data_IF_449672963252
#
_entry.id   IF_449672963252
#
_cell.length_a   1.000
_cell.length_b   1.000
_cell.length_c   1.000
_cell.angle_alpha   90.00
_cell.angle_beta   90.00
_cell.angle_gamma   90.00
#
_symmetry.space_group_name_H-M   'P 1'
#
loop_
_entity.id
_entity.type
_entity.pdbx_description
1 polymer ?
#
# COMPACT_ATOMS: atom_id res chain seq x y z
N UNK A 1 56.32 -22.01 3.52
CA UNK A 1 56.23 -20.67 2.24
C UNK A 1 55.62 -20.09 2.17
N UNK A 2 56.14 -18.67 2.33
CA UNK A 2 55.57 -17.84 2.96
C UNK A 2 54.79 -16.77 1.82
N UNK A 3 53.31 -16.63 1.89
CA UNK A 3 52.21 -16.25 0.84
C UNK A 3 52.02 -14.55 1.66
N UNK A 4 53.21 -13.80 0.91
CA UNK A 4 53.39 -12.21 0.56
C UNK A 4 52.55 -12.15 -0.01
N UNK A 5 51.22 -11.19 1.05
CA UNK A 5 50.22 -10.60 0.40
C UNK A 5 50.82 -9.48 -0.42
N UNK A 6 50.35 -8.77 -1.60
CA UNK A 6 50.59 -7.85 -2.62
C UNK A 6 50.20 -6.66 -1.89
N UNK A 7 50.23 -5.62 -1.49
CA UNK A 7 49.16 -4.39 -0.65
C UNK A 7 49.00 -4.17 -2.24
N UNK A 8 47.75 -3.49 -2.69
CA UNK A 8 46.83 -3.17 -3.22
C UNK A 8 47.19 -1.55 -4.24
N UNK A 9 47.21 -1.47 -5.25
CA UNK A 9 48.08 -0.14 -5.95
C UNK A 9 47.39 1.01 -5.70
N UNK A 10 48.38 1.69 -4.83
CA UNK A 10 48.18 2.64 -3.85
C UNK A 10 47.67 4.06 -5.57
N UNK A 11 46.35 3.74 -5.73
CA UNK A 11 45.75 4.80 -6.85
C UNK A 11 46.11 6.41 -5.82
N UNK A 12 47.58 7.18 -6.87
CA UNK A 12 47.69 8.51 -6.42
C UNK A 12 46.60 9.16 -6.98
N UNK A 13 45.90 9.73 -6.16
CA UNK A 13 44.66 10.47 -6.85
C UNK A 13 45.67 12.30 -7.04
N UNK A 14 45.66 13.03 -7.79
CA UNK A 14 45.55 14.62 -7.85
C UNK A 14 45.27 15.23 -6.99
N UNK A 15 46.73 15.70 -6.29
CA UNK A 15 46.41 16.65 -5.12
C UNK A 15 44.56 17.43 -5.20
N UNK A 16 44.53 17.82 -6.24
CA UNK A 16 43.04 18.94 -6.02
C UNK A 16 41.57 17.72 -5.32
N UNK A 17 42.07 16.62 -5.54
CA UNK A 17 40.96 15.41 -5.03
C UNK A 17 40.77 15.68 -3.98
N UNK A 18 42.16 15.05 -3.27
CA UNK A 18 42.29 15.09 -1.48
C UNK A 18 42.02 16.44 -0.62
N UNK A 19 41.73 17.69 -1.39
CA UNK A 19 41.07 18.93 -0.83
C UNK A 19 39.73 19.36 -0.58
N UNK A 20 39.00 18.07 -1.44
CA UNK A 20 38.12 18.12 -1.20
C UNK A 20 37.08 17.10 -0.79
N UNK A 21 37.86 16.22 0.03
CA UNK A 21 37.62 14.81 0.54
C UNK A 21 37.42 15.48 1.68
N UNK A 22 37.74 15.87 2.89
CA UNK A 22 38.03 16.43 4.57
C UNK A 22 36.24 17.04 3.80
N UNK A 23 35.92 17.96 3.09
CA UNK A 23 34.72 18.32 3.75
C UNK A 23 33.67 17.91 2.91
N UNK A 24 34.00 16.34 2.20
CA UNK A 24 32.92 15.11 1.66
C UNK A 24 32.32 14.43 2.45
N UNK A 25 32.14 14.42 3.63
CA UNK A 25 31.58 13.32 4.26
C UNK A 25 30.21 12.94 3.19
N UNK A 26 30.30 12.29 2.70
CA UNK A 26 28.59 12.42 1.81
C UNK A 26 28.09 10.94 2.63
N UNK A 27 27.22 11.41 3.56
CA UNK A 27 26.14 9.70 3.64
C UNK A 27 25.22 9.08 2.93
N UNK A 28 25.29 9.35 1.42
CA UNK A 28 24.80 8.97 0.23
C UNK A 28 25.01 9.38 -1.15
N UNK A 29 25.50 8.43 -1.59
CA UNK A 29 25.68 8.38 -2.91
C UNK A 29 25.09 7.06 -3.65
N UNK A 30 23.95 7.93 -5.27
CA UNK A 30 23.00 7.25 -5.46
C UNK A 30 21.64 8.05 -6.34
N UNK A 31 21.29 7.44 -7.07
CA UNK A 31 19.74 8.27 -7.06
C UNK A 31 18.82 8.16 -6.16
N UNK A 32 18.28 9.51 -5.91
CA UNK A 32 17.74 9.96 -4.91
C UNK A 32 15.87 10.25 -5.74
N UNK A 33 14.79 9.61 -5.19
CA UNK A 33 13.45 9.83 -5.43
C UNK A 33 12.88 11.08 -5.67
N UNK A 34 12.74 11.83 -6.97
CA UNK A 34 12.29 13.12 -7.12
C UNK A 34 13.15 14.59 -6.98
N UNK A 35 15.05 13.82 -7.01
CA UNK A 35 15.94 14.58 -7.08
C UNK A 35 16.67 14.54 -8.01
N UNK A 36 16.82 15.47 -8.91
CA UNK A 36 17.97 15.81 -9.73
C UNK A 36 19.16 15.58 -9.36
N UNK A 37 20.45 15.07 -10.34
CA UNK A 37 21.51 15.52 -10.18
C UNK A 37 22.43 16.38 -9.81
N UNK A 38 22.98 15.79 -8.36
CA UNK A 38 23.67 17.46 -7.56
C UNK A 38 24.18 17.24 -6.15
N UNK A 39 24.63 17.82 -5.86
CA UNK A 39 25.18 17.76 -4.15
C UNK A 39 23.68 18.55 -3.77
N UNK A 40 23.75 17.85 -2.34
CA UNK A 40 22.68 18.22 -1.29
C UNK A 40 22.71 17.63 -0.09
N UNK A 41 22.55 18.68 0.93
CA UNK A 41 22.57 19.22 2.22
C UNK A 41 21.57 18.63 2.78
N UNK A 42 21.49 17.97 3.36
CA UNK A 42 20.32 17.45 4.13
C UNK A 42 20.25 17.19 5.85
N UNK A 43 19.01 16.97 6.69
CA UNK A 43 19.47 16.77 8.19
C UNK A 43 20.58 15.97 8.55
N UNK A 44 21.07 16.12 9.26
CA UNK A 44 22.45 15.08 9.62
C UNK A 44 23.20 14.52 8.33
N UNK A 45 23.62 15.03 7.29
CA UNK A 45 24.15 14.61 6.41
C UNK A 45 24.26 15.29 5.06
N UNK A 46 25.26 14.87 3.95
CA UNK A 46 25.05 14.85 2.61
C UNK A 46 25.11 14.36 1.80
N UNK A 47 24.12 14.27 0.88
CA UNK A 47 24.24 13.35 -0.60
C UNK A 47 24.35 13.87 -1.67
N UNK A 48 25.17 13.03 -2.88
CA UNK A 48 25.53 13.09 -3.87
C UNK A 48 24.60 12.46 -4.66
N UNK A 49 23.32 13.09 -4.94
CA UNK A 49 22.36 12.35 -6.07
C UNK A 49 23.09 12.29 -7.26
N UNK A 50 23.23 10.83 -7.77
CA UNK A 50 23.68 10.60 -8.91
C UNK A 50 23.38 10.69 -10.65
N UNK A 51 21.62 10.80 -10.61
CA UNK A 51 21.01 10.31 -11.73
C UNK A 51 19.87 11.18 -11.53
N UNK A 52 19.05 12.30 -12.64
CA UNK A 52 17.84 12.40 -12.53
C UNK A 52 16.59 11.67 -12.82
N UNK A 53 15.91 12.01 -12.18
CA UNK A 53 14.18 11.67 -12.88
C UNK A 53 14.03 11.83 -14.38
N UNK A 54 14.16 10.22 -15.12
CA UNK A 54 13.63 10.56 -16.45
C UNK A 54 12.48 11.41 -16.72
N UNK A 55 12.36 12.79 -16.87
CA UNK A 55 11.39 13.36 -17.32
C UNK A 55 11.00 13.38 -18.95
N UNK A 56 9.71 12.50 -19.32
CA UNK A 56 9.94 12.28 -20.80
C UNK A 56 8.88 13.88 -21.07
N UNK A 57 9.29 14.15 -22.44
CA UNK A 57 8.22 15.91 -22.93
C UNK A 57 7.16 15.37 -23.41
N UNK A 58 6.00 15.96 -23.06
CA UNK A 58 4.90 15.91 -23.45
C UNK A 58 4.62 16.17 -25.10
N UNK A 59 3.73 15.86 -25.70
CA UNK A 59 3.57 15.96 -27.26
C UNK A 59 2.52 15.68 -27.50
N UNK A 60 1.30 16.61 -28.24
CA UNK A 60 -0.28 15.77 -28.83
C UNK A 60 0.28 14.85 -30.06
N UNK A 61 -0.65 14.30 -29.98
CA UNK A 61 -0.45 12.58 -31.02
C UNK A 61 -1.31 11.76 -30.19
N UNK A 62 -1.27 10.70 -30.83
CA UNK A 62 -2.39 9.70 -30.33
C UNK A 62 -1.47 8.91 -29.09
N UNK A 63 -2.99 8.33 -28.31
CA UNK A 63 -2.65 8.00 -26.92
C UNK A 63 -3.45 6.41 -26.77
N UNK A 64 -4.50 6.50 -28.06
CA UNK A 64 -5.49 5.79 -27.87
C UNK A 64 -5.54 4.23 -27.07
N UNK A 65 -4.51 3.54 -27.47
CA UNK A 65 -3.60 2.05 -27.11
C UNK A 65 -4.01 2.06 -25.64
N UNK A 66 -3.43 3.42 -24.94
CA UNK A 66 -3.01 3.52 -23.36
C UNK A 66 -4.64 3.44 -22.41
N UNK A 67 -5.59 4.53 -23.51
CA UNK A 67 -6.36 4.94 -23.24
C UNK A 67 -7.31 3.43 -22.59
N UNK A 68 -7.53 3.18 -24.00
CA UNK A 68 -8.05 1.79 -24.15
C UNK A 68 -7.65 0.59 -22.91
N UNK A 69 -6.49 0.37 -22.95
CA UNK A 69 -6.03 -0.34 -21.64
C UNK A 69 -6.37 -0.16 -20.06
N UNK A 70 -6.64 1.17 -20.07
CA UNK A 70 -6.86 1.88 -18.98
C UNK A 70 -8.05 1.47 -18.57
N UNK A 71 -8.89 1.73 -19.54
CA UNK A 71 -10.63 1.94 -19.51
C UNK A 71 -11.27 0.51 -19.54
N UNK A 72 -10.85 -0.09 -20.12
CA UNK A 72 -10.61 -1.65 -20.11
C UNK A 72 -10.76 -2.55 -18.90
N UNK A 73 -9.48 -1.56 -18.61
CA UNK A 73 -8.91 -2.63 -17.31
C UNK A 73 -9.61 -2.04 -15.73
N UNK A 74 -10.21 -0.74 -15.88
CA UNK A 74 -10.39 0.23 -14.74
C UNK A 74 -12.19 0.50 -14.57
N UNK A 75 -12.88 0.41 -16.01
CA UNK A 75 -14.11 1.00 -16.07
C UNK A 75 -13.75 2.59 -16.05
N UNK A 76 -15.18 3.42 -16.77
CA UNK A 76 -14.96 4.80 -17.10
C UNK A 76 -14.84 5.58 -15.36
N UNK A 77 -15.86 5.02 -14.47
CA UNK A 77 -15.79 5.10 -12.98
C UNK A 77 -14.17 5.86 -12.83
N UNK A 78 -13.56 4.31 -12.16
CA UNK A 78 -12.34 4.66 -11.44
C UNK A 78 -11.11 5.01 -12.15
N UNK A 79 -11.56 4.89 -13.55
CA UNK A 79 -10.73 5.74 -14.33
C UNK A 79 -10.45 7.19 -14.33
N UNK A 80 -10.94 7.73 -14.24
CA UNK A 80 -11.44 8.88 -13.88
C UNK A 80 -10.75 9.90 -12.71
N UNK A 81 -10.68 8.41 -11.73
CA UNK A 81 -9.62 8.72 -10.17
C UNK A 81 -8.51 8.26 -10.39
N UNK A 82 -8.04 7.23 -11.09
CA UNK A 82 -6.97 7.06 -11.26
C UNK A 82 -6.44 7.85 -12.21
N UNK A 83 -6.36 8.94 -13.33
CA UNK A 83 -5.91 9.84 -14.32
C UNK A 83 -5.85 10.86 -12.96
N UNK A 84 -7.36 11.60 -12.44
CA UNK A 84 -6.64 12.71 -11.61
C UNK A 84 -5.63 12.35 -10.55
N UNK A 85 -5.54 11.16 -9.98
CA UNK A 85 -4.52 10.85 -9.26
C UNK A 85 -2.45 10.61 -9.94
N UNK A 86 -3.00 10.51 -11.22
CA UNK A 86 -1.75 10.21 -12.29
C UNK A 86 -1.31 11.63 -12.73
N UNK A 87 -2.54 12.55 -13.25
CA UNK A 87 -2.25 14.01 -13.58
C UNK A 87 -1.51 15.24 -12.17
N UNK A 88 -2.21 14.83 -11.04
CA UNK A 88 -1.53 15.25 -9.49
C UNK A 88 0.09 14.84 -9.60
N UNK A 89 0.64 13.47 -9.58
CA UNK A 89 1.53 12.62 -9.52
C UNK A 89 2.38 13.35 -10.40
N UNK A 90 2.81 13.69 -12.16
CA UNK A 90 2.85 14.13 -12.85
C UNK A 90 3.52 15.48 -12.65
N UNK A 91 2.31 16.43 -12.45
CA UNK A 91 2.65 17.46 -12.25
C UNK A 91 3.29 18.19 -11.21
N UNK A 92 3.43 17.58 -9.69
CA UNK A 92 4.11 17.27 -8.60
C UNK A 92 5.85 17.36 -9.09
N UNK A 93 5.70 16.26 -9.69
CA UNK A 93 7.19 15.63 -10.00
C UNK A 93 7.97 16.95 -10.65
N UNK A 94 7.26 17.59 -11.98
CA UNK A 94 7.52 18.25 -12.84
C UNK A 94 7.77 19.81 -11.89
N UNK A 95 7.04 20.12 -11.28
CA UNK A 95 6.95 21.40 -10.66
C UNK A 95 8.11 21.29 -9.29
N UNK A 96 8.54 19.93 -8.91
CA UNK A 96 9.43 19.79 -7.76
C UNK A 96 9.25 20.26 -6.48
N UNK A 97 7.61 20.07 -6.58
CA UNK A 97 7.20 20.53 -5.17
C UNK A 97 6.80 19.18 -4.32
N UNK A 98 7.18 18.13 -5.06
CA UNK A 98 7.24 16.98 -4.05
C UNK A 98 5.96 16.29 -3.22
N UNK A 99 4.93 16.73 -3.45
CA UNK A 99 3.59 16.45 -2.61
C UNK A 99 3.34 14.98 -2.80
N UNK A 100 2.98 14.57 -1.27
CA UNK A 100 2.38 13.34 -1.26
C UNK A 100 1.30 12.70 -1.88
N UNK A 101 1.27 11.53 -1.87
CA UNK A 101 0.05 11.14 -2.44
C UNK A 101 -0.58 10.02 -1.97
N UNK A 102 -2.14 9.56 -2.27
CA UNK A 102 -2.40 8.13 -2.01
C UNK A 102 -1.27 6.97 -2.41
N UNK A 103 -1.88 5.97 -1.91
CA UNK A 103 -1.54 5.06 -2.68
C UNK A 103 -2.86 4.55 -3.56
N UNK A 104 -1.99 3.53 -4.36
CA UNK A 104 -3.72 2.79 -5.30
C UNK A 104 -3.52 1.47 -5.47
N UNK A 105 -4.63 0.87 -5.43
CA UNK A 105 -4.45 -0.63 -5.08
C UNK A 105 -5.52 -1.18 -6.73
N UNK A 106 -4.60 -1.94 -7.40
CA UNK A 106 -5.05 -2.32 -8.76
C UNK A 106 -5.31 -4.33 -8.00
N UNK A 107 -7.25 -4.66 -7.84
CA UNK A 107 -7.15 -5.95 -7.09
C UNK A 107 -7.99 -6.35 -8.16
N UNK A 108 -7.50 -7.72 -8.91
CA UNK A 108 -8.60 -8.04 -9.82
C UNK A 108 -7.61 -9.93 -10.43
N UNK A 109 -8.12 -10.51 -11.56
CA UNK A 109 -7.75 -11.73 -11.45
C UNK A 109 -6.33 -11.76 -11.93
N UNK A 110 -5.77 -12.52 -12.40
CA UNK A 110 -4.41 -12.92 -12.81
C UNK A 110 -4.40 -12.33 -13.95
N UNK A 111 -3.67 -11.51 -14.67
CA UNK A 111 -3.30 -11.58 -15.96
C UNK A 111 -4.30 -10.23 -16.43
N UNK A 112 -4.71 -10.18 -15.62
CA UNK A 112 -5.90 -8.46 -16.20
C UNK A 112 -4.66 -7.75 -16.65
N UNK A 113 -3.57 -7.24 -16.68
CA UNK A 113 -3.17 -6.02 -16.76
C UNK A 113 -2.28 -5.19 -16.29
N UNK A 114 -2.16 -5.74 -14.95
CA UNK A 114 -2.47 -4.91 -13.54
C UNK A 114 -0.58 -4.49 -13.68
N UNK A 115 -0.09 -4.97 -14.07
CA UNK A 115 1.40 -5.17 -13.88
C UNK A 115 2.08 -4.63 -15.31
N UNK A 116 1.36 -4.33 -16.50
CA UNK A 116 1.65 -3.39 -17.48
C UNK A 116 1.08 -1.85 -17.15
N UNK A 117 0.24 -1.96 -16.21
CA UNK A 117 0.11 -0.44 -16.39
C UNK A 117 1.41 0.01 -15.15
N UNK A 118 1.18 -0.52 -14.47
CA UNK A 118 2.47 0.13 -13.06
C UNK A 118 3.57 -0.19 -13.68
N UNK A 119 4.37 -1.39 -14.73
CA UNK A 119 5.79 -1.15 -15.29
C UNK A 119 5.85 -0.28 -16.23
N UNK A 120 4.85 -0.23 -17.57
CA UNK A 120 5.07 0.18 -18.66
C UNK A 120 3.94 1.62 -18.66
N UNK A 121 3.46 1.90 -17.33
CA UNK A 121 2.36 3.18 -17.81
C UNK A 121 3.16 3.70 -16.61
N UNK A 122 2.58 3.83 -15.10
CA UNK A 122 2.42 4.77 -14.11
C UNK A 122 4.58 4.89 -14.22
N UNK A 123 5.11 4.03 -13.93
CA UNK A 123 6.43 4.12 -13.75
C UNK A 123 7.17 5.06 -15.00
N UNK A 124 7.06 5.25 -16.25
CA UNK A 124 8.06 6.11 -16.87
C UNK A 124 7.20 7.62 -17.18
N UNK A 125 5.77 7.60 -16.68
CA UNK A 125 5.12 9.34 -16.35
C UNK A 125 5.58 9.78 -15.18
N UNK A 126 6.34 8.73 -14.29
CA UNK A 126 6.53 9.73 -13.11
C UNK A 126 8.29 9.41 -12.37
N UNK A 127 8.95 9.51 -13.52
CA UNK A 127 10.42 9.31 -13.80
C UNK A 127 11.43 8.52 -13.91
N UNK A 128 10.43 7.20 -14.07
CA UNK A 128 11.23 5.97 -14.64
C UNK A 128 11.79 4.43 -13.96
N UNK A 129 11.85 5.43 -12.41
CA UNK A 129 12.19 4.61 -11.68
C UNK A 129 11.89 3.51 -10.61
N UNK A 130 11.91 2.41 -10.63
CA UNK A 130 10.95 1.82 -9.40
C UNK A 130 11.81 1.59 -8.20
N UNK A 131 11.30 0.93 -7.20
CA UNK A 131 11.42 0.71 -6.07
C UNK A 131 10.29 -0.61 -5.28
N UNK A 132 11.30 -1.85 -4.79
CA UNK A 132 9.82 -2.63 -4.12
C UNK A 132 10.32 -2.68 -2.48
N UNK A 133 9.04 -1.72 -2.29
CA UNK A 133 9.10 -1.49 -0.63
C UNK A 133 8.59 -2.52 0.28
N UNK A 134 7.93 -3.43 -0.01
CA UNK A 134 7.27 -4.18 0.82
C UNK A 134 8.07 -4.94 2.07
N UNK A 135 9.24 -5.34 1.77
CA UNK A 135 10.01 -5.85 3.00
C UNK A 135 10.01 -4.44 4.28
N UNK A 136 10.67 -3.71 3.70
CA UNK A 136 10.53 -2.13 5.01
C UNK A 136 9.13 -2.41 5.30
N UNK A 137 8.05 -1.68 4.44
CA UNK A 137 6.72 -1.51 4.83
C UNK A 137 6.18 -2.54 6.22
N UNK A 138 6.50 -3.63 5.89
CA UNK A 138 5.96 -4.96 6.41
C UNK A 138 7.10 -4.98 8.06
N UNK A 139 8.15 -4.17 7.95
CA UNK A 139 8.92 -4.60 9.02
C UNK A 139 9.85 -5.73 9.16
N UNK A 140 10.16 -6.53 7.58
CA UNK A 140 11.09 -7.68 7.37
C UNK A 140 12.59 -7.07 7.62
N UNK A 141 12.59 -5.66 7.28
CA UNK A 141 13.82 -4.67 7.34
C UNK A 141 13.60 -3.67 7.79
N UNK A 142 14.67 -3.01 8.72
CA UNK A 142 14.51 -1.32 9.42
C UNK A 142 15.76 -0.81 7.90
N UNK A 143 16.18 -1.00 7.50
CA UNK A 143 16.64 -0.24 6.56
C UNK A 143 16.29 0.13 4.98
N UNK A 144 15.85 1.18 4.61
CA UNK A 144 14.76 1.40 3.87
C UNK A 144 15.78 2.34 2.40
N UNK A 145 17.53 2.29 2.32
CA UNK A 145 18.11 3.08 1.13
C UNK A 145 17.62 2.66 0.42
N UNK A 146 17.38 1.22 -0.46
CA UNK A 146 16.78 1.14 -1.80
C UNK A 146 15.58 1.58 -2.03
N UNK A 147 14.55 2.04 -0.77
CA UNK A 147 12.92 2.60 -1.27
C UNK A 147 13.58 3.98 -1.71
N UNK A 148 14.09 4.86 -1.67
CA UNK A 148 14.50 6.08 -2.03
C UNK A 148 15.21 6.46 -3.74
N UNK A 149 15.47 4.91 -3.95
CA UNK A 149 16.25 5.13 -5.28
C UNK A 149 14.83 5.55 -6.23
N UNK A 150 13.86 4.62 -6.21
CA UNK A 150 12.63 5.21 -7.33
C UNK A 150 11.51 6.18 -6.71
N UNK A 151 10.71 7.08 -7.67
CA UNK A 151 9.79 7.10 -7.35
C UNK A 151 8.83 7.01 -7.50
N UNK A 152 8.54 5.79 -8.16
CA UNK A 152 7.63 4.65 -8.18
C UNK A 152 8.01 3.42 -7.15
N UNK A 153 7.02 3.60 -6.03
CA UNK A 153 7.01 2.19 -5.36
C UNK A 153 5.85 1.27 -5.54
N UNK A 154 6.68 0.51 -5.65
CA UNK A 154 5.58 -1.26 -6.41
C UNK A 154 5.80 -2.40 -5.62
N UNK A 155 4.68 -2.81 -5.13
CA UNK A 155 4.38 -3.69 -4.89
C UNK A 155 3.33 -4.46 -6.08
N UNK A 156 3.86 -5.94 -6.10
CA UNK A 156 3.57 -7.01 -6.57
C UNK A 156 3.79 -8.47 -6.46
N UNK A 157 2.77 -9.27 -6.83
CA UNK A 157 3.18 -10.74 -6.73
C UNK A 157 4.04 -11.31 -5.21
N UNK A 158 3.23 -10.33 -4.05
CA UNK A 158 3.82 -10.35 -2.67
C UNK A 158 3.23 -11.41 -2.47
N UNK A 159 3.30 -12.48 -1.57
CA UNK A 159 2.40 -13.50 -0.49
C UNK A 159 1.69 -12.44 0.73
N UNK A 160 0.39 -12.23 1.03
CA UNK A 160 0.04 -12.10 2.21
C UNK A 160 0.44 -12.46 3.42
N UNK A 161 0.60 -11.45 4.06
CA UNK A 161 0.93 -11.85 5.60
C UNK A 161 -0.36 -12.14 6.61
N UNK A 162 -0.52 -13.24 6.96
CA UNK A 162 -1.64 -13.57 7.88
C UNK A 162 -1.02 -12.74 9.65
N UNK A 163 0.04 -12.39 8.99
CA UNK A 163 0.44 -11.65 10.72
C UNK A 163 0.56 -10.70 11.22
N UNK A 164 -1.21 -10.15 11.82
CA UNK A 164 -1.75 -9.08 12.14
C UNK A 164 -0.21 -7.97 11.97
N UNK A 165 0.75 -8.26 13.10
CA UNK A 165 1.90 -7.15 13.66
C UNK A 165 2.69 -6.76 12.17
N UNK A 166 2.99 -7.36 11.47
CA UNK A 166 3.03 -7.07 9.87
C UNK A 166 2.27 -5.91 8.99
N UNK A 167 0.78 -6.26 9.24
CA UNK A 167 0.14 -5.87 8.60
C UNK A 167 -0.22 -4.34 8.93
N UNK A 168 -0.33 -4.34 10.34
CA UNK A 168 -0.14 -3.10 10.92
C UNK A 168 0.62 -1.96 10.97
N UNK A 169 2.32 -2.75 10.74
CA UNK A 169 3.29 -1.84 10.40
C UNK A 169 3.21 -1.56 8.88
N UNK A 170 2.71 -2.30 8.38
CA UNK A 170 2.64 -1.73 6.60
C UNK A 170 1.61 -0.64 6.88
N UNK A 171 0.33 -0.56 7.51
CA UNK A 171 -0.42 0.41 7.76
C UNK A 171 0.03 1.75 8.27
N UNK A 172 0.94 1.82 9.12
CA UNK A 172 1.77 2.93 9.67
C UNK A 172 3.09 3.30 8.53
N UNK A 173 3.46 2.36 7.57
CA UNK A 173 4.62 2.70 6.88
C UNK A 173 3.55 3.55 5.90
N UNK A 174 2.71 2.88 5.46
CA UNK A 174 1.59 3.68 4.17
C UNK A 174 0.92 5.12 4.64
N UNK A 175 0.75 5.41 5.99
CA UNK A 175 0.72 6.73 6.20
C UNK A 175 1.14 7.62 6.65
N UNK A 176 2.49 7.32 6.95
CA UNK A 176 3.63 7.97 6.56
C UNK A 176 4.23 8.14 5.33
N UNK A 177 4.18 7.29 4.54
CA UNK A 177 4.33 7.63 3.31
C UNK A 177 3.50 8.81 2.00
N UNK A 178 2.49 8.63 2.58
CA UNK A 178 1.00 9.20 2.17
C UNK A 178 0.74 10.44 2.67
N UNK A 179 1.12 10.41 4.10
CA UNK A 179 1.11 11.98 4.88
C UNK A 179 2.00 12.58 5.13
N UNK A 180 3.32 12.19 5.26
CA UNK A 180 3.98 12.96 5.17
C UNK A 180 5.18 13.14 4.47
N UNK A 181 5.71 14.84 4.24
CA UNK A 181 6.82 14.86 3.43
C UNK A 181 7.90 14.87 3.70
N UNK A 182 8.21 14.75 4.59
CA UNK A 182 9.75 14.68 5.14
C UNK A 182 9.85 12.92 5.68
N UNK A 183 11.14 11.87 5.24
CA UNK A 183 11.13 10.17 5.14
C UNK A 183 12.01 10.79 6.26
N UNK A 184 12.65 9.51 7.03
CA UNK A 184 14.04 8.97 7.44
C UNK A 184 14.73 7.99 6.46
N UNK A 185 15.69 8.49 6.19
CA UNK A 185 16.63 7.78 5.11
C UNK A 185 17.40 7.22 5.66
N UNK A 186 17.15 5.75 6.13
CA UNK A 186 18.49 4.81 7.09
C UNK A 186 18.81 3.44 6.09
N UNK A 187 20.17 3.84 6.23
CA UNK A 187 21.61 3.23 5.81
C UNK A 187 22.06 2.24 6.63
N UNK A 188 22.78 1.19 6.27
CA UNK A 188 23.25 -0.06 7.11
C UNK A 188 24.88 0.85 7.98
N UNK A 189 25.03 1.36 8.91
CA UNK A 189 25.71 1.50 9.68
C UNK A 189 26.23 3.28 9.51
N UNK A 190 25.03 3.91 9.21
CA UNK A 190 25.11 5.38 8.98
C UNK A 190 24.17 6.00 9.57
N UNK A 191 24.23 7.22 10.34
CA UNK A 191 23.05 8.14 10.84
C UNK A 191 21.89 8.20 9.78
N UNK A 192 20.53 8.49 9.95
CA UNK A 192 19.34 8.55 9.59
C UNK A 192 19.65 10.02 9.30
N UNK A 193 19.12 9.96 7.48
CA UNK A 193 18.97 11.56 6.99
C UNK A 193 17.71 11.99 6.57
N UNK A 194 16.87 13.12 6.72
CA UNK A 194 15.79 13.58 6.63
C UNK A 194 15.80 14.14 5.29
N UNK A 195 15.23 13.61 4.50
CA UNK A 195 15.10 13.58 3.10
C UNK A 195 13.74 13.79 2.61
N UNK A 196 13.29 14.70 1.33
CA UNK A 196 11.55 14.57 1.24
C UNK A 196 11.45 14.25 -0.28
N UNK A 197 11.53 12.46 -0.41
CA UNK A 197 11.61 12.06 -1.48
C UNK A 197 10.17 12.22 -2.38
N UNK A 198 10.27 12.45 -3.60
CA UNK A 198 9.00 12.54 -4.26
C UNK A 198 8.54 10.47 -4.44
N UNK A 199 7.22 10.01 -3.84
CA UNK A 199 7.33 8.95 -4.14
C UNK A 199 5.42 8.78 -4.57
N UNK A 200 5.14 7.84 -5.45
CA UNK A 200 3.80 7.27 -5.87
C UNK A 200 4.36 5.81 -5.24
N UNK A 201 2.64 4.95 -4.83
CA UNK A 201 2.85 3.89 -4.28
C UNK A 201 1.65 3.10 -5.58
N UNK A 202 1.92 1.76 -5.70
CA UNK A 202 0.85 1.01 -6.38
C UNK A 202 1.28 -0.11 -6.17
N UNK A 203 0.08 -1.00 -5.87
CA UNK A 203 -0.08 -2.00 -5.21
C UNK A 203 -0.20 -3.31 -5.83
N UNK A 204 -0.45 -4.00 -6.52
CA UNK A 204 -0.88 -5.21 -7.22
C UNK A 204 -1.71 -6.09 -6.38
N UNK A 205 -2.28 -6.56 -6.77
CA UNK A 205 -3.32 -7.88 -5.78
C UNK A 205 -4.06 -8.92 -6.76
N UNK A 206 -3.94 -10.14 -6.70
CA UNK A 206 -5.16 -10.54 -6.93
C UNK A 206 -6.39 -10.86 -5.66
N UNK A 207 -7.86 -11.09 -6.39
CA UNK A 207 -9.26 -10.48 -5.73
C UNK A 207 -9.47 -11.42 -4.81
N UNK A 208 -9.04 -12.74 -5.00
CA UNK A 208 -9.10 -13.34 -4.00
C UNK A 208 -8.50 -13.20 -2.86
N UNK A 209 -9.47 -13.76 -1.79
CA UNK A 209 -9.40 -13.24 -0.40
C UNK A 209 -8.36 -13.22 0.10
N UNK A 210 -7.84 -14.25 -0.11
CA UNK A 210 -5.99 -14.62 0.66
C UNK A 210 -5.17 -13.89 0.39
N UNK A 211 -4.74 -13.62 -0.82
CA UNK A 211 -4.11 -12.56 -1.83
C UNK A 211 -4.86 -10.62 -1.18
N UNK A 212 -5.81 -10.71 -0.92
CA UNK A 212 -6.14 -9.20 -0.16
C UNK A 212 -5.52 -9.12 1.22
N UNK A 213 -4.91 -10.50 2.12
CA UNK A 213 -4.06 -10.24 3.21
C UNK A 213 -2.62 -9.69 2.93
N UNK A 214 -1.98 -9.32 2.11
CA UNK A 214 -0.98 -8.09 1.41
C UNK A 214 -1.51 -6.63 2.03
N UNK A 215 -2.70 -6.63 1.72
CA UNK A 215 -3.19 -5.13 2.30
C UNK A 215 -3.06 -4.92 3.65
N UNK A 216 -2.44 -3.66 4.21
CA UNK A 216 -2.65 -2.99 5.07
C UNK A 216 -4.13 -3.49 5.92
N UNK A 217 -4.48 -3.49 7.04
CA UNK A 217 -5.77 -3.40 7.96
C UNK A 217 -6.25 -1.84 7.82
N UNK A 218 -7.44 -1.89 6.99
CA UNK A 218 -8.02 -0.20 6.54
C UNK A 218 -8.93 0.16 7.88
N UNK A 219 -8.13 0.68 8.88
CA UNK A 219 -8.60 1.74 9.75
C UNK A 219 -9.45 2.92 9.29
N UNK A 220 -10.15 3.85 10.03
CA UNK A 220 -10.71 5.24 9.70
C UNK A 220 -9.55 6.03 9.04
N UNK A 221 -8.20 6.01 9.51
CA UNK A 221 -7.09 6.70 9.83
C UNK A 221 -6.59 6.47 8.01
N UNK A 222 -6.55 5.56 7.69
CA UNK A 222 -6.51 5.07 6.30
C UNK A 222 -7.03 5.11 5.00
N UNK A 223 -8.05 5.00 5.02
CA UNK A 223 -9.23 5.01 4.40
C UNK A 223 -9.13 6.49 3.18
N UNK A 224 -8.72 7.44 3.73
CA UNK A 224 -8.35 8.47 2.92
C UNK A 224 -7.06 8.30 1.90
N UNK A 225 -6.03 7.55 2.84
CA UNK A 225 -4.82 7.67 2.31
C UNK A 225 -4.44 6.12 0.74
N UNK A 226 -5.59 5.67 0.81
CA UNK A 226 -5.60 4.52 -0.57
C UNK A 226 -6.93 4.31 -1.27
N UNK A 227 -7.05 4.64 -2.68
CA UNK A 227 -7.72 3.64 -3.64
C UNK A 227 -7.90 2.59 -3.74
N UNK A 228 -8.76 2.05 -4.05
CA UNK A 228 -9.10 0.83 -4.33
C UNK A 228 -9.67 0.57 -5.50
N UNK A 229 -8.93 -0.40 -6.57
CA UNK A 229 -9.60 -0.52 -7.34
C UNK A 229 -9.94 -1.89 -7.93
N UNK A 230 -11.24 -2.11 -8.77
CA UNK A 230 -11.23 -3.21 -8.94
C UNK A 230 -10.82 -3.34 -10.89
N UNK A 231 -9.92 -4.10 -10.87
CA UNK A 231 -9.29 -4.21 -11.83
C UNK A 231 -10.55 -5.82 -13.02
N UNK A 232 -10.90 -5.73 -14.02
CA UNK A 232 -11.41 -6.24 -14.78
C UNK A 232 -10.78 -6.79 -15.83
N UNK A 233 -10.46 -7.93 -16.60
CA UNK A 233 -9.73 -8.51 -16.99
C UNK A 233 -10.36 -8.55 -18.59
N UNK A 234 -10.09 -8.04 -19.82
CA UNK A 234 -10.56 -7.82 -20.92
C UNK A 234 -9.28 -8.21 -21.95
N UNK A 235 -10.24 -8.15 -23.20
CA UNK A 235 -9.27 -8.48 -24.33
C UNK A 235 -8.11 -7.01 -24.64
N UNK A 236 -6.76 -7.34 -24.96
CA UNK A 236 -5.66 -6.93 -25.16
C UNK A 236 -6.48 -5.63 -26.12
N UNK A 237 -6.00 -4.21 -26.06
CA UNK A 237 -6.20 -3.77 -27.77
C UNK A 237 -5.16 -3.71 -28.82
N UNK A 238 -4.52 -4.60 -28.83
CA UNK A 238 -3.33 -5.29 -30.09
C UNK A 238 -3.20 -6.99 -29.79
N UNK A 239 -2.71 -7.88 -30.65
CA UNK A 239 -2.34 -9.06 -30.41
C UNK A 239 -1.19 -9.21 -29.36
N UNK A 240 -1.25 -10.46 -29.06
CA UNK A 240 0.13 -10.35 -27.93
C UNK A 240 0.60 -11.64 -28.04
N UNK A 241 0.21 -12.65 -29.04
CA UNK A 241 0.33 -13.64 -28.88
C UNK A 241 1.51 -14.54 -29.38
N UNK A 242 2.33 -13.37 -30.34
CA UNK A 242 3.73 -14.06 -30.28
C UNK A 242 4.16 -13.63 -29.95
N UNK A 243 6.23 -13.52 -29.38
CA UNK A 243 7.09 -12.53 -29.35
C UNK A 243 6.44 -11.24 -30.14
N UNK A 244 6.87 -11.16 -31.64
CA UNK A 244 6.74 -10.55 -32.12
C UNK A 244 5.96 -9.41 -31.97
N UNK A 245 4.68 -9.83 -31.50
CA UNK A 245 3.03 -9.33 -31.31
C UNK A 245 3.62 -8.54 -29.73
N UNK A 246 4.24 -8.86 -29.24
CA UNK A 246 4.51 -8.33 -27.45
C UNK A 246 5.24 -7.11 -27.59
N UNK A 247 6.24 -7.13 -28.54
CA UNK A 247 7.23 -6.64 -28.65
C UNK A 247 6.89 -5.28 -29.29
N UNK A 248 6.06 -5.53 -30.16
CA UNK A 248 5.15 -4.34 -31.05
C UNK A 248 4.04 -3.89 -30.51
N UNK A 249 3.51 -4.01 -29.14
CA UNK A 249 2.49 -3.58 -28.18
C UNK A 249 3.15 -2.95 -27.47
N UNK A 250 4.60 -3.38 -26.82
CA UNK A 250 5.27 -2.43 -25.99
C UNK A 250 5.84 -1.58 -26.45
N UNK A 251 6.65 -1.47 -27.62
CA UNK A 251 7.00 -0.21 -28.24
C UNK A 251 5.59 0.93 -28.63
N UNK A 252 4.18 -0.09 -29.10
CA UNK A 252 3.43 1.18 -29.15
C UNK A 252 3.00 1.83 -27.80
N UNK A 253 3.03 1.14 -26.70
CA UNK A 253 2.88 1.64 -25.52
C UNK A 253 3.31 2.85 -25.43
N UNK A 254 5.38 2.40 -25.33
CA UNK A 254 6.34 3.19 -25.47
C UNK A 254 5.96 4.56 -25.68
N UNK A 255 5.60 4.79 -27.37
CA UNK A 255 5.85 5.80 -28.68
C UNK A 255 4.31 6.29 -27.70
N UNK A 256 3.85 5.84 -26.93
CA UNK A 256 2.05 6.85 -26.63
C UNK A 256 2.56 7.62 -25.49
N UNK A 257 3.25 7.25 -24.75
CA UNK A 257 3.31 7.73 -23.20
C UNK A 257 3.69 9.38 -23.34
N UNK A 258 4.33 9.85 -24.14
CA UNK A 258 4.73 11.04 -24.23
C UNK A 258 3.30 11.93 -24.77
N UNK A 259 2.14 11.18 -25.40
CA UNK A 259 0.89 11.64 -25.89
C UNK A 259 0.13 11.94 -24.56
N UNK A 260 -0.07 10.32 -23.98
CA UNK A 260 -0.50 10.36 -22.54
C UNK A 260 -0.16 11.54 -21.59
N UNK A 261 0.86 11.75 -21.51
CA UNK A 261 1.11 12.64 -20.60
C UNK A 261 0.86 14.28 -21.25
N UNK A 262 0.76 14.21 -22.30
CA UNK A 262 0.28 15.24 -22.44
C UNK A 262 -1.35 15.85 -22.73
N UNK A 263 -2.24 14.49 -22.90
CA UNK A 263 -3.51 14.58 -22.21
C UNK A 263 -4.09 14.53 -20.76
N UNK A 264 -2.98 13.96 -19.70
CA UNK A 264 -3.32 14.30 -18.85
C UNK A 264 -3.23 15.83 -18.14
N UNK A 265 -2.37 16.13 -19.12
CA UNK A 265 -1.66 17.98 -18.33
C UNK A 265 -2.59 18.68 -19.06
N UNK A 266 -3.35 18.30 -20.35
CA UNK A 266 -3.77 19.81 -21.12
C UNK A 266 -5.36 20.10 -21.50
N UNK A 267 -5.49 18.01 -21.22
CA UNK A 267 -6.90 18.03 -22.01
C UNK A 267 -7.89 17.66 -20.66
N UNK A 268 -7.23 16.28 -19.83
CA UNK A 268 -7.90 16.05 -18.90
C UNK A 268 -8.23 16.86 -17.52
N UNK A 269 -9.45 17.34 -17.23
CA UNK A 269 -10.37 18.06 -15.83
C UNK A 269 -10.82 17.00 -14.89
N UNK A 270 -9.64 16.89 -13.50
CA UNK A 270 -10.67 16.37 -12.48
C UNK A 270 -11.57 17.68 -12.25
N UNK A 271 -13.09 16.08 -12.89
CA UNK A 271 -14.47 17.08 -11.91
C UNK A 271 -14.35 17.39 -10.38
N UNK A 272 -15.11 18.68 -10.29
CA UNK A 272 -15.01 19.42 -9.24
C UNK A 272 -15.75 18.42 -8.01
N UNK A 273 -16.71 17.76 -8.27
CA UNK A 273 -17.63 16.48 -7.40
C UNK A 273 -16.23 15.80 -6.98
N UNK A 274 -15.01 15.36 -7.30
CA UNK A 274 -13.79 14.63 -6.98
C UNK A 274 -12.89 15.60 -6.67
N UNK A 275 -12.44 16.70 -6.49
CA UNK A 275 -11.24 17.50 -5.41
C UNK A 275 -11.83 17.13 -4.25
N UNK A 276 -10.33 17.11 -4.06
CA UNK A 276 -10.04 17.06 -2.29
C UNK A 276 -8.82 18.07 -1.91
N UNK A 277 -9.27 18.85 -0.85
CA UNK A 277 -8.13 19.74 -0.15
C UNK A 277 -6.76 19.46 0.15
N UNK A 278 -6.52 17.84 0.16
CA UNK A 278 -5.63 17.41 0.84
C UNK A 278 -4.45 17.20 -0.38
N UNK A 279 -5.42 15.87 -0.77
CA UNK A 279 -4.44 15.16 -2.00
C UNK A 279 -4.37 15.45 -3.35
N UNK A 280 -5.69 16.81 -3.79
CA UNK A 280 -5.93 16.80 -5.27
C UNK A 280 -6.97 16.42 -5.28
N UNK A 281 -7.68 15.07 -5.21
CA UNK A 281 -8.53 14.05 -6.08
C UNK A 281 -8.83 13.03 -4.66
N UNK A 282 -10.27 13.02 -4.60
CA UNK A 282 -10.78 11.90 -3.69
C UNK A 282 -10.23 10.71 -3.58
N UNK A 283 -9.92 9.37 -3.03
CA UNK A 283 -10.36 8.26 -2.53
C UNK A 283 -10.82 7.68 -3.44
N UNK A 284 -10.80 6.58 -3.86
CA UNK A 284 -12.16 5.46 -4.28
C UNK A 284 -11.60 4.36 -3.76
N UNK A 285 -13.14 3.70 -3.38
CA UNK A 285 -13.22 2.62 -3.06
C UNK A 285 -14.14 1.15 -3.75
N UNK A 286 -13.62 0.84 -4.32
CA UNK A 286 -14.48 -0.24 -4.79
C UNK A 286 -15.32 -0.95 -3.88
N UNK A 287 -16.53 -1.24 -4.21
CA UNK A 287 -17.23 -1.80 -3.28
C UNK A 287 -16.99 -3.47 -2.53
N UNK A 288 -16.93 -4.43 -3.66
CA UNK A 288 -16.51 -5.32 -4.01
C UNK A 288 -14.90 -5.51 -2.42
N UNK A 289 -14.10 -5.07 -3.21
CA UNK A 289 -12.82 -5.23 -2.40
C UNK A 289 -12.88 -4.57 -1.31
N UNK A 290 -13.72 -3.67 -1.20
CA UNK A 290 -13.62 -2.90 0.19
C UNK A 290 -13.90 -3.57 1.22
N UNK A 291 -15.10 -4.38 0.51
CA UNK A 291 -16.18 -5.69 1.42
C UNK A 291 -15.16 -7.07 1.80
N UNK A 292 -14.61 -7.24 0.61
CA UNK A 292 -13.68 -8.47 0.91
C UNK A 292 -12.51 -8.02 2.17
N UNK A 293 -11.23 -7.16 1.97
CA UNK A 293 -10.25 -6.68 2.70
C UNK A 293 -11.57 -6.31 4.35
N UNK A 294 -12.50 -6.10 4.27
CA UNK A 294 -13.46 -5.74 5.95
C UNK A 294 -13.76 -7.08 6.46
N UNK A 295 -14.07 -8.03 5.37
CA UNK A 295 -14.41 -9.69 5.85
C UNK A 295 -13.26 -10.20 7.20
N UNK A 296 -11.92 -10.17 6.09
CA UNK A 296 -11.14 -10.56 6.58
C UNK A 296 -10.74 -9.55 7.51
N UNK A 297 -10.83 -8.44 8.75
CA UNK A 297 -10.67 -7.70 10.12
C UNK A 297 -10.36 -8.50 10.86
N UNK A 298 -9.60 -8.34 11.66
CA UNK A 298 -9.15 -9.31 12.92
C UNK A 298 -10.55 -8.82 13.99
N UNK A 299 -11.52 -8.06 14.01
CA UNK A 299 -12.37 -7.72 14.53
C UNK A 299 -13.55 -8.33 13.77
N UNK A 300 -13.89 -8.61 12.47
CA UNK A 300 -14.91 -9.77 11.98
C UNK A 300 -14.48 -11.16 12.46
N UNK A 301 -13.07 -11.37 11.91
CA UNK A 301 -12.75 -12.76 12.65
C UNK A 301 -13.13 -12.96 13.88
N UNK A 302 -12.63 -12.25 14.86
CA UNK A 302 -13.08 -11.94 16.41
C UNK A 302 -15.04 -12.63 16.33
N UNK A 303 -15.39 -11.83 15.60
CA UNK A 303 -17.21 -11.75 15.44
C UNK A 303 -17.30 -13.08 15.00
N UNK A 304 -17.07 -14.25 14.09
CA UNK A 304 -16.95 -15.70 13.32
C UNK A 304 -16.71 -16.54 14.52
N UNK A 305 -15.52 -16.32 15.08
CA UNK A 305 -14.83 -17.05 16.23
C UNK A 305 -15.68 -16.91 17.54
N UNK A 306 -16.38 -15.77 17.73
CA UNK A 306 -17.34 -16.05 18.72
C UNK A 306 -18.66 -16.24 18.82
N UNK A 307 -19.13 -16.03 17.48
CA UNK A 307 -20.26 -16.56 16.74
C UNK A 307 -20.28 -18.38 17.75
N UNK A 308 -19.35 -19.12 16.43
CA UNK A 308 -18.88 -20.61 16.53
C UNK A 308 -18.60 -21.09 17.57
N UNK A 309 -17.90 -20.25 18.81
CA UNK A 309 -17.83 -21.13 20.10
C UNK A 309 -19.34 -21.01 20.49
N UNK A 310 -19.75 -20.25 20.68
CA UNK A 310 -20.78 -19.80 21.28
C UNK A 310 -22.33 -20.83 21.03
N UNK A 311 -21.89 -21.09 19.29
CA UNK A 311 -23.03 -21.92 18.89
C UNK A 311 -22.47 -23.56 19.26
N UNK A 312 -20.98 -23.84 19.47
CA UNK A 312 -20.66 -25.06 19.72
C UNK A 312 -21.29 -25.44 20.94
N UNK A 313 -21.52 -24.85 21.58
CA UNK A 313 -21.82 -24.52 23.88
C UNK A 313 -23.66 -24.94 23.39
N UNK A 314 -24.43 -24.16 22.44
CA UNK A 314 -25.43 -24.13 22.36
C UNK A 314 -26.30 -25.43 21.64
N UNK A 315 -25.70 -26.08 20.54
CA UNK A 315 -26.19 -27.52 20.15
C UNK A 315 -26.03 -28.65 21.14
N UNK A 316 -25.45 -28.58 22.23
CA UNK A 316 -25.56 -29.23 23.49
C UNK A 316 -26.71 -29.07 24.42
N UNK A 317 -27.36 -27.79 24.50
CA UNK A 317 -27.89 -27.31 25.48
C UNK A 317 -29.78 -27.26 24.80
N UNK A 318 -29.40 -27.56 23.33
CA UNK A 318 -31.15 -27.27 23.07
C UNK A 318 -32.07 -25.90 23.06
N UNK A 319 -31.00 -25.01 23.09
CA UNK A 319 -32.10 -23.74 23.25
C UNK A 319 -32.06 -22.92 22.04
N UNK A 320 -33.31 -22.00 22.10
CA UNK A 320 -33.27 -21.12 21.18
C UNK A 320 -32.48 -20.30 20.29
N UNK A 321 -32.05 -20.30 18.94
CA UNK A 321 -31.52 -19.21 18.22
C UNK A 321 -31.53 -17.92 18.31
N UNK A 322 -31.89 -16.96 19.47
CA UNK A 322 -32.13 -15.86 19.59
C UNK A 322 -31.79 -15.18 20.90
N UNK A 323 -30.49 -15.81 21.38
CA UNK A 323 -30.23 -15.67 22.39
C UNK A 323 -29.12 -14.34 22.30
N UNK A 324 -29.28 -13.40 23.51
CA UNK A 324 -28.24 -12.39 23.61
C UNK A 324 -27.39 -12.76 24.62
N UNK A 325 -25.93 -12.55 24.47
CA UNK A 325 -24.92 -12.89 25.63
C UNK A 325 -24.46 -11.47 25.99
N UNK A 326 -24.13 -11.44 27.02
CA UNK A 326 -23.76 -10.29 27.94
C UNK A 326 -22.52 -10.41 28.67
N UNK A 327 -20.59 -10.21 27.82
CA UNK A 327 -19.81 -9.96 27.59
C UNK A 327 -18.79 -9.02 28.15
N UNK A 328 -18.02 -9.26 28.99
CA UNK A 328 -16.72 -8.37 29.15
C UNK A 328 -15.31 -8.82 28.44
N UNK A 329 -14.31 -8.09 28.06
CA UNK A 329 -13.82 -8.14 27.72
C UNK A 329 -12.60 -9.20 28.09
N UNK A 330 -12.95 -9.49 29.12
CA UNK A 330 -12.23 -10.41 30.39
C UNK A 330 -12.64 -11.66 29.76
N UNK A 331 -14.12 -11.82 30.26
CA UNK A 331 -14.86 -13.12 29.69
C UNK A 331 -14.54 -13.65 28.13
N UNK A 332 -14.65 -12.55 26.80
CA UNK A 332 -14.73 -12.80 26.14
C UNK A 332 -12.90 -13.40 25.98
N UNK A 333 -12.03 -12.96 26.05
CA UNK A 333 -10.51 -13.24 26.23
C UNK A 333 -10.68 -14.81 27.03
N UNK A 334 -11.33 -14.92 28.20
CA UNK A 334 -10.98 -16.19 28.46
C UNK A 334 -11.52 -17.06 28.45
N UNK A 335 -12.40 -17.06 27.70
CA UNK A 335 -13.03 -18.19 26.49
C UNK A 335 -13.04 -18.59 25.55
N UNK A 336 -12.55 -17.87 24.54
CA UNK A 336 -11.93 -17.50 23.23
C UNK A 336 -10.53 -18.36 23.20
N UNK A 337 -9.29 -17.84 24.42
CA UNK A 337 -8.15 -18.48 24.95
C UNK A 337 -8.13 -19.61 25.59
N UNK A 338 -9.12 -19.94 26.18
CA UNK A 338 -8.95 -21.24 27.17
C UNK A 338 -8.66 -22.25 26.63
N UNK A 339 -8.17 -23.09 27.73
CA UNK A 339 -7.94 -24.53 27.16
C UNK A 339 -8.95 -25.28 26.81
N UNK A 340 -10.17 -25.28 26.80
CA UNK A 340 -11.46 -26.08 26.54
C UNK A 340 -11.96 -25.00 25.16
N UNK A 341 -11.17 -24.08 24.53
CA UNK A 341 -12.18 -23.18 23.27
C UNK A 341 -11.82 -23.81 22.34
N UNK A 342 -13.25 -23.96 21.63
CA UNK A 342 -13.06 -24.95 20.27
C UNK A 342 -11.95 -24.27 19.49
N UNK A 343 -12.17 -22.89 19.07
CA UNK A 343 -11.64 -21.93 18.14
C UNK A 343 -10.26 -21.63 18.59
N UNK A 344 -9.42 -22.06 19.86
CA UNK A 344 -8.58 -21.25 20.73
C UNK A 344 -7.49 -21.10 19.62
N UNK A 345 -6.85 -21.64 18.69
CA UNK A 345 -5.90 -21.76 18.18
C UNK A 345 -5.68 -20.87 17.08
N UNK A 346 -6.88 -20.15 16.64
CA UNK A 346 -7.53 -18.93 15.99
C UNK A 346 -7.78 -17.94 16.52
N UNK A 347 -7.79 -18.38 17.98
CA UNK A 347 -8.66 -16.72 18.84
C UNK A 347 -6.69 -16.11 19.25
N UNK A 348 -6.23 -17.14 19.59
CA UNK A 348 -5.15 -16.79 19.94
C UNK A 348 -4.10 -16.17 18.93
N UNK A 349 -4.05 -16.48 17.75
CA UNK A 349 -3.52 -15.26 16.21
C UNK A 349 -4.03 -14.03 16.52
N UNK A 350 -5.13 -13.36 16.72
CA UNK A 350 -5.74 -12.33 16.96
C UNK A 350 -6.03 -11.51 18.32
N UNK A 351 -6.18 -12.09 19.01
CA UNK A 351 -6.14 -11.55 20.91
C UNK A 351 -4.70 -11.88 21.77
N UNK A 352 -4.10 -10.70 21.71
CA UNK A 352 -3.03 -10.82 22.27
C UNK A 352 -3.16 -10.53 24.04
N UNK A 353 -4.11 -9.84 23.99
CA UNK A 353 -4.37 -9.12 25.72
C UNK A 353 -5.58 -8.67 25.07
N UNK A 354 -6.41 -8.69 26.47
CA UNK A 354 -7.87 -8.08 27.12
C UNK A 354 -7.99 -6.67 26.04
N UNK A 355 -7.16 -5.63 26.64
CA UNK A 355 -7.30 -4.55 25.96
C UNK A 355 -7.41 -4.77 24.47
N UNK A 356 -6.64 -5.62 23.37
CA UNK A 356 -7.19 -5.84 22.23
C UNK A 356 -8.55 -6.35 21.60
N UNK A 357 -9.22 -7.24 22.98
CA UNK A 357 -10.61 -7.36 22.56
C UNK A 357 -11.40 -6.02 22.50
N UNK A 358 -11.18 -5.19 23.76
CA UNK A 358 -11.99 -4.13 23.84
C UNK A 358 -11.98 -3.67 22.74
N UNK A 359 -10.65 -3.03 21.98
CA UNK A 359 -10.52 -2.16 20.76
C UNK A 359 -11.37 -3.11 20.08
N UNK A 360 -11.07 -4.22 19.59
CA UNK A 360 -12.04 -4.84 18.49
C UNK A 360 -14.06 -4.77 18.67
N UNK A 361 -14.29 -5.17 20.04
CA UNK A 361 -15.83 -5.02 20.16
C UNK A 361 -16.16 -3.88 19.90
N UNK A 362 -15.06 -2.71 20.55
CA UNK A 362 -15.54 -1.51 19.77
C UNK A 362 -16.05 -0.93 18.78
N UNK A 363 -15.11 -1.38 17.85
CA UNK A 363 -15.08 -1.25 16.14
C UNK A 363 -16.46 -1.94 15.65
N UNK A 364 -16.46 -3.28 16.51
CA UNK A 364 -17.82 -3.84 15.87
C UNK A 364 -19.05 -3.13 16.28
N UNK A 365 -18.95 -2.83 17.43
CA UNK A 365 -19.94 -2.27 18.23
C UNK A 365 -20.42 -1.10 16.89
N UNK A 366 -19.26 -0.31 16.57
CA UNK A 366 -19.70 0.86 15.58
C UNK A 366 -20.15 0.42 14.05
N UNK A 367 -19.42 -1.12 14.08
CA UNK A 367 -19.75 -0.89 12.17
C UNK A 367 -20.83 -2.33 11.98
N UNK A 368 -21.02 -2.87 13.41
CA UNK A 368 -22.51 -3.68 13.26
C UNK A 368 -23.50 -3.83 14.27
N UNK A 369 -24.13 -2.33 14.57
CA UNK A 369 -24.79 -2.33 16.18
C UNK A 369 -26.35 -3.46 16.27
N UNK A 370 -26.39 -3.99 14.90
CA UNK A 370 -27.42 -4.78 15.22
C UNK A 370 -27.08 -6.77 15.64
N UNK A 371 -25.72 -6.76 15.68
CA UNK A 371 -24.74 -7.85 16.41
C UNK A 371 -24.53 -7.81 17.47
N UNK A 372 -23.68 -6.65 17.68
CA UNK A 372 -22.51 -6.25 18.76
C UNK A 372 -23.05 -4.50 19.52
N UNK A 373 -23.56 -4.62 20.82
CA UNK A 373 -23.80 -2.97 21.49
C UNK A 373 -22.64 -3.00 22.80
N UNK A 374 -22.47 -2.28 22.96
CA UNK A 374 -22.06 -1.60 24.18
C UNK A 374 -23.16 -1.77 24.92
N UNK A 375 -22.47 -2.24 26.33
CA UNK A 375 -23.23 -2.47 27.68
C UNK A 375 -22.75 -2.06 28.62
N UNK A 376 -23.53 -1.58 29.93
CA UNK A 376 -22.87 -1.09 31.10
C UNK A 376 -23.74 -1.86 32.06
N UNK A 377 -22.76 -2.88 32.81
CA UNK A 377 -23.16 -3.77 34.04
C UNK A 377 -23.92 -2.92 35.14
N UNK A 378 -24.55 -3.91 35.72
CA UNK A 378 -24.67 -3.19 36.96
C UNK A 378 -24.39 -2.07 37.91
N UNK A 379 -22.76 -3.20 38.41
CA UNK A 379 -21.52 -2.73 38.83
C UNK A 379 -20.66 -1.65 38.05
N UNK A 380 -20.95 -0.83 37.26
CA UNK A 380 -20.49 -0.10 36.48
C UNK A 380 -19.27 -0.64 35.23
N UNK A 381 -19.13 -2.47 35.55
CA UNK A 381 -18.13 -2.48 34.01
C UNK A 381 -18.68 -2.41 32.91
N UNK A 382 -17.76 -2.08 32.22
CA UNK A 382 -18.09 -2.18 30.35
C UNK A 382 -18.34 -3.35 29.84
N UNK A 383 -18.59 -3.78 28.85
CA UNK A 383 -19.10 -5.09 28.29
C UNK A 383 -19.73 -4.74 26.93
N UNK A 384 -20.46 -5.71 26.38
CA UNK A 384 -21.19 -6.28 25.08
C UNK A 384 -22.06 -6.91 24.93
N UNK A 385 -22.87 -6.37 24.71
CA UNK A 385 -24.45 -7.72 24.13
C UNK A 385 -23.55 -7.78 22.71
N UNK A 386 -23.69 -9.33 22.62
CA UNK A 386 -23.80 -9.92 20.91
C UNK A 386 -25.41 -10.84 21.16
N UNK A 387 -25.98 -11.14 19.76
CA UNK A 387 -27.01 -11.67 19.09
C UNK A 387 -26.80 -12.74 17.87
N UNK A 388 -26.51 -13.99 18.62
CA UNK A 388 -26.02 -15.38 17.33
C UNK A 388 -27.60 -15.10 16.79
N UNK A 389 -27.79 -13.77 15.56
CA UNK A 389 -29.13 -14.02 14.35
C UNK A 389 -28.30 -14.61 13.24
N UNK A 390 -29.01 -16.03 12.72
CA UNK A 390 -28.77 -16.27 11.33
C UNK A 390 -28.66 -15.26 10.13
N UNK A 391 -27.53 -15.42 9.40
CA UNK A 391 -27.82 -14.45 8.20
C UNK A 391 -29.03 -14.51 7.48
N UNK A 392 -29.73 -13.71 7.00
CA UNK A 392 -30.91 -13.94 6.03
C UNK A 392 -30.73 -14.34 4.60
N UNK A 393 -31.02 -15.35 4.62
CA UNK A 393 -30.29 -16.18 3.02
C UNK A 393 -30.76 -15.41 2.11
N UNK A 394 -29.84 -14.46 1.51
CA UNK A 394 -29.94 -13.85 0.35
C UNK A 394 -29.93 -14.62 -1.11
#
# INVERSE_FOLDING_TARGET
MDSRKIPPPSLKFPRPFFTVLPDAEHYYSGPLAGYSAGLYEFTNGKGLVTANPNLIDPHPGDCSIIQEILKNLLGEEQLTYFEGWMQIAVQSLRSNTRRTGQAVVFAGERGCGKSLVQNQIITPLIGGRASKPYPWMTGKTDFNSDVFKGEHLIIEDEYGSTDIRSRRQFGANLKQIAANEEQHFHQKGLEAMVVKPFWRLSISVNDEPENLTVLPILDESLKDKISLFKCTKAAMPMPTGTNEERDKFAATIKAQIPCYLDYLLKEFVIPESLTDQRFGIKHHHDPEILGAINEMSPEEQLLEILIAEYRSHDTKTGNDSNKEFLLTSIDIFETLTGQYAAYGKAASRILTSVQIVSTYMNRLADKKPDFVKRHTFPDKRQGWSFSIKEKPKT
#
